data_IF_870148586771
#
_entry.id   IF_870148586771
#
_cell.length_a   1.000
_cell.length_b   1.000
_cell.length_c   1.000
_cell.angle_alpha   90.00
_cell.angle_beta   90.00
_cell.angle_gamma   90.00
#
_symmetry.space_group_name_H-M   'P 1'
#
loop_
_entity.id
_entity.type
_entity.pdbx_description
1 polymer ?
#
# COMPACT_ATOMS: atom_id res chain seq x y z
N UNK A 1 -10.78 5.16 -7.91
CA UNK A 1 -9.45 3.56 -8.55
C UNK A 1 -9.59 3.32 -6.95
N UNK A 2 -9.40 1.74 -6.75
CA UNK A 2 -8.89 1.02 -5.65
C UNK A 2 -7.23 0.62 -5.71
N UNK A 3 -6.42 1.53 -4.51
CA UNK A 3 -5.48 0.92 -4.48
C UNK A 3 -5.15 -0.43 -3.60
N UNK A 4 -3.98 -1.04 -3.80
CA UNK A 4 -3.37 -2.19 -2.92
C UNK A 4 -3.51 -1.38 -1.41
N UNK A 5 -3.75 -1.92 -0.57
CA UNK A 5 -4.10 -1.78 0.77
C UNK A 5 -2.67 -1.31 1.47
N UNK A 6 -1.56 -2.08 1.20
CA UNK A 6 -0.02 -2.31 1.69
C UNK A 6 0.72 -0.60 1.24
N UNK A 7 -0.36 -0.14 -0.15
CA UNK A 7 0.59 1.24 0.00
C UNK A 7 -0.37 2.47 0.60
N UNK A 8 -1.26 2.11 1.74
CA UNK A 8 -2.01 2.97 2.03
C UNK A 8 -0.85 4.28 3.03
N UNK A 9 0.09 4.29 3.57
CA UNK A 9 0.96 4.95 3.67
C UNK A 9 2.06 5.66 2.50
N UNK A 10 1.81 5.37 1.44
CA UNK A 10 2.26 5.82 0.31
C UNK A 10 1.35 6.77 -0.66
N UNK A 11 -0.01 6.64 -0.56
CA UNK A 11 -1.30 7.39 -1.17
C UNK A 11 -0.87 8.76 -1.08
N UNK A 12 -0.21 9.93 -0.77
CA UNK A 12 0.15 10.60 -1.31
C UNK A 12 1.08 11.24 -2.46
N UNK A 13 1.94 10.37 -2.59
CA UNK A 13 2.92 10.23 -3.41
C UNK A 13 2.34 9.99 -4.50
N UNK A 14 1.37 8.28 -4.24
CA UNK A 14 0.69 8.09 -5.70
C UNK A 14 -0.49 9.24 -6.37
N UNK A 15 -1.02 9.81 -5.50
CA UNK A 15 -2.13 10.85 -5.55
C UNK A 15 -1.40 12.11 -6.65
N UNK A 16 0.22 12.47 -6.18
CA UNK A 16 1.14 13.52 -7.12
C UNK A 16 1.14 13.07 -8.13
N UNK A 17 1.84 11.79 -8.36
CA UNK A 17 2.32 11.46 -9.82
C UNK A 17 0.63 10.89 -10.27
N UNK A 18 -0.37 10.45 -9.63
CA UNK A 18 -1.49 10.57 -10.68
C UNK A 18 -2.05 11.89 -11.35
N UNK A 19 -2.00 12.68 -10.34
CA UNK A 19 -2.50 14.20 -10.61
C UNK A 19 -1.71 14.71 -11.90
N UNK A 20 -0.21 14.72 -11.69
CA UNK A 20 0.52 14.77 -13.03
C UNK A 20 0.35 13.58 -14.39
N UNK A 21 0.16 12.90 -14.40
CA UNK A 21 -0.39 12.18 -15.33
C UNK A 21 -1.38 12.28 -16.04
N UNK A 22 -2.48 12.86 -15.37
CA UNK A 22 -4.01 13.61 -15.85
C UNK A 22 -3.40 15.03 -16.03
N UNK A 23 -2.60 15.61 -15.82
CA UNK A 23 -2.23 16.68 -16.59
C UNK A 23 -1.63 16.97 -17.68
N UNK A 24 -0.83 16.01 -17.58
CA UNK A 24 0.02 15.24 -19.20
C UNK A 24 -0.81 15.06 -20.24
N UNK A 25 -1.88 14.21 -20.07
CA UNK A 25 -3.06 13.93 -20.79
C UNK A 25 -4.06 15.36 -20.85
N UNK A 26 -3.93 16.70 -20.18
CA UNK A 26 -5.03 17.67 -20.59
C UNK A 26 -6.13 17.35 -20.07
N UNK A 27 -6.50 16.27 -18.76
CA UNK A 27 -7.38 16.31 -17.81
C UNK A 27 -7.29 17.14 -16.68
N UNK A 28 -8.12 18.18 -16.46
CA UNK A 28 -8.67 19.06 -15.34
C UNK A 28 -8.86 17.88 -14.35
N UNK A 29 -8.46 18.45 -12.84
CA UNK A 29 -9.04 17.66 -12.02
C UNK A 29 -9.59 18.50 -10.93
N UNK A 30 -10.87 18.10 -11.06
CA UNK A 30 -12.13 19.26 -9.94
C UNK A 30 -12.48 18.78 -8.61
N UNK A 31 -12.22 17.91 -8.45
CA UNK A 31 -12.19 16.96 -7.44
C UNK A 31 -11.35 15.49 -6.88
N UNK A 32 -10.54 16.09 -5.54
CA UNK A 32 -10.16 14.48 -5.21
C UNK A 32 -10.46 14.01 -3.63
N UNK A 33 -11.63 12.83 -3.83
CA UNK A 33 -12.09 12.72 -2.07
C UNK A 33 -10.79 11.33 -1.96
N UNK A 34 -10.36 11.34 -0.67
CA UNK A 34 -9.93 10.00 -0.19
C UNK A 34 -10.65 9.61 0.69
N UNK A 35 -11.27 8.54 0.66
CA UNK A 35 -12.54 7.69 1.55
C UNK A 35 -11.44 6.82 2.10
N UNK A 36 -10.16 6.33 2.06
CA UNK A 36 -9.68 5.80 3.06
C UNK A 36 -9.26 4.06 2.85
N UNK A 37 -9.00 3.34 3.53
CA UNK A 37 -9.29 2.00 3.36
C UNK A 37 -10.78 1.12 3.93
N UNK A 38 -11.23 0.78 2.96
CA UNK A 38 -12.16 -0.27 2.79
C UNK A 38 -12.09 -1.72 2.93
N UNK A 39 -12.96 -2.24 3.44
CA UNK A 39 -13.00 -3.77 3.52
C UNK A 39 -14.23 -4.09 1.90
N UNK A 40 -13.63 -4.59 1.24
CA UNK A 40 -13.95 -5.08 0.04
C UNK A 40 -14.90 -6.06 0.04
N UNK A 41 -16.20 -6.48 -1.06
CA UNK A 41 -17.40 -7.47 -0.51
C UNK A 41 -16.64 -8.93 -0.88
N UNK A 42 -15.64 -8.97 -2.11
CA UNK A 42 -14.85 -10.00 -2.43
C UNK A 42 -13.27 -9.97 -2.36
N UNK A 43 -12.56 -10.77 -1.80
CA UNK A 43 -10.81 -10.75 -2.26
C UNK A 43 -11.06 -9.78 -4.21
N UNK A 44 -9.86 -9.13 -3.75
CA UNK A 44 -9.08 -8.45 -5.55
C UNK A 44 -7.74 -8.87 -5.33
N UNK A 45 -6.81 -9.53 -6.41
CA UNK A 45 -5.70 -9.72 -5.75
C UNK A 45 -5.39 -9.81 -4.41
N UNK A 46 -5.75 -11.44 -4.10
CA UNK A 46 -5.67 -11.50 -2.78
C UNK A 46 -5.79 -10.75 -1.56
N UNK A 47 -6.14 -9.84 -1.79
CA UNK A 47 -6.81 -8.54 -0.98
C UNK A 47 -8.48 -8.59 -0.48
N UNK A 48 -8.28 -8.45 0.71
CA UNK A 48 -10.00 -8.01 1.58
C UNK A 48 -10.16 -6.61 1.75
N UNK A 49 -9.08 -6.26 1.68
CA UNK A 49 -9.05 -4.74 1.80
C UNK A 49 -9.05 -4.06 0.60
N UNK A 50 -9.19 -2.70 0.61
CA UNK A 50 -8.03 -1.89 -0.52
C UNK A 50 -8.76 -0.16 -0.10
N UNK A 51 -7.71 0.82 -0.54
CA UNK A 51 -8.05 2.15 -0.86
C UNK A 51 -8.49 2.99 -1.99
N UNK A 52 -9.46 3.36 -1.66
CA UNK A 52 -10.60 3.97 -2.35
C UNK A 52 -9.81 5.29 -2.51
N UNK A 53 -10.14 5.84 -3.66
CA UNK A 53 -9.62 7.15 -4.04
C UNK A 53 -10.66 7.67 -5.30
N UNK A 54 -11.46 8.77 -5.24
CA UNK A 54 -12.54 9.52 -6.24
C UNK A 54 -11.67 10.38 -6.98
N UNK A 55 -11.58 10.35 -8.03
CA UNK A 55 -11.32 11.60 -9.14
C UNK A 55 -12.55 12.13 -9.92
N UNK A 56 -12.93 13.44 -9.65
CA UNK A 56 -13.96 13.98 -10.68
C UNK A 56 -13.45 14.70 -11.32
N UNK A 57 -12.44 14.32 -12.57
CA UNK A 57 -12.12 14.71 -13.82
C UNK A 57 -13.07 15.21 -14.95
N UNK A 58 -12.40 16.93 -15.59
CA UNK A 58 -13.02 17.19 -16.99
C UNK A 58 -11.71 17.15 -18.07
N UNK A 59 -12.05 16.64 -19.21
CA UNK A 59 -11.10 16.89 -20.30
C UNK A 59 -11.85 16.02 -21.44
N UNK A 60 -10.77 16.18 -22.40
CA UNK A 60 -11.07 15.02 -23.49
C UNK A 60 -11.51 13.81 -23.91
N UNK A 61 -12.69 12.87 -24.11
CA UNK A 61 -12.74 11.44 -23.42
C UNK A 61 -11.90 10.95 -24.68
N UNK A 62 -11.17 11.48 -25.77
CA UNK A 62 -10.32 10.60 -26.93
C UNK A 62 -9.16 10.36 -25.87
N UNK A 63 -8.35 11.14 -25.02
CA UNK A 63 -7.07 10.55 -24.20
C UNK A 63 -7.62 9.82 -23.03
N UNK A 64 -8.97 9.22 -22.70
CA UNK A 64 -8.82 8.30 -21.99
C UNK A 64 -8.13 6.83 -21.90
N UNK A 65 -7.85 6.85 -22.96
CA UNK A 65 -7.63 5.42 -23.77
C UNK A 65 -6.42 5.26 -22.94
N UNK A 66 -5.48 6.55 -22.83
CA UNK A 66 -4.19 6.50 -22.82
C UNK A 66 -4.37 6.47 -21.17
N UNK A 67 -4.85 7.13 -20.47
CA UNK A 67 -4.67 7.10 -18.97
C UNK A 67 -5.18 5.99 -18.65
N UNK A 68 -6.58 4.65 -19.36
CA UNK A 68 -6.24 3.69 -18.97
C UNK A 68 -5.65 2.63 -19.05
N UNK A 69 -4.84 3.08 -19.98
CA UNK A 69 -3.59 1.88 -20.69
C UNK A 69 -2.51 2.10 -19.24
N UNK A 70 -2.15 3.50 -18.89
CA UNK A 70 -0.97 3.89 -17.71
C UNK A 70 -1.68 2.87 -16.61
N UNK A 71 -3.08 3.22 -16.09
CA UNK A 71 -3.67 2.60 -14.66
C UNK A 71 -3.39 1.03 -14.67
N UNK A 72 -3.78 0.38 -16.05
CA UNK A 72 -3.92 -1.20 -15.75
C UNK A 72 -2.55 -1.66 -15.88
N UNK A 73 -1.64 -0.88 -16.06
CA UNK A 73 -0.16 -1.22 -15.60
C UNK A 73 0.47 -1.26 -14.61
N UNK A 74 -0.06 -0.13 -14.07
CA UNK A 74 0.29 0.41 -12.85
C UNK A 74 -0.05 -0.63 -11.98
N UNK A 75 0.51 -1.79 -10.83
CA UNK A 75 0.79 -2.46 -9.91
C UNK A 75 0.58 -1.44 -8.54
N UNK A 76 0.39 -0.64 -8.27
CA UNK A 76 -0.19 0.19 -7.09
C UNK A 76 -2.14 -0.07 -7.24
N UNK A 77 -2.42 0.08 -8.46
CA UNK A 77 -3.99 -0.33 -8.59
C UNK A 77 -4.36 -1.50 -8.84
N UNK A 78 -5.57 -1.97 -7.89
CA UNK A 78 -6.07 -3.29 -8.15
C UNK A 78 -7.31 -3.33 -8.84
N UNK A 79 -7.65 -2.24 -8.98
CA UNK A 79 -9.19 -1.87 -9.72
C UNK A 79 -9.48 -0.60 -10.44
N UNK A 80 -10.15 0.09 -11.03
CA UNK A 80 -10.37 1.17 -11.49
C UNK A 80 -11.76 0.94 -12.24
N UNK A 81 -12.46 1.96 -12.44
CA UNK A 81 -13.92 2.57 -12.52
C UNK A 81 -14.29 3.96 -13.38
N UNK A 82 -14.15 3.70 -14.83
CA UNK A 82 -14.54 5.27 -15.34
C UNK A 82 -16.23 5.28 -15.77
N UNK A 83 -16.59 6.46 -14.83
CA UNK A 83 -17.95 6.82 -14.63
C UNK A 83 -18.48 8.06 -15.74
N UNK A 84 -18.91 8.24 -16.54
CA UNK A 84 -19.28 9.43 -17.17
C UNK A 84 -20.56 9.96 -16.92
N UNK A 85 -20.05 11.20 -16.11
CA UNK A 85 -21.45 12.46 -15.43
C UNK A 85 -21.77 13.90 -16.03
N UNK A 86 -22.95 13.81 -16.37
CA UNK A 86 -23.57 15.22 -17.04
C UNK A 86 -22.61 16.46 -16.44
N UNK A 87 -23.11 16.47 -15.16
CA UNK A 87 -22.68 17.70 -14.49
C UNK A 87 -21.95 16.94 -13.18
N UNK A 88 -21.10 18.11 -12.69
CA UNK A 88 -20.38 17.67 -11.64
C UNK A 88 -21.06 19.06 -10.38
N UNK A 89 -22.08 18.67 -9.11
CA UNK A 89 -22.28 19.35 -8.28
C UNK A 89 -21.53 19.70 -7.30
N UNK A 90 -20.53 18.85 -7.46
CA UNK A 90 -19.46 19.93 -6.37
C UNK A 90 -19.36 19.11 -4.75
N UNK A 91 -20.70 18.27 -4.67
CA UNK A 91 -21.03 17.61 -3.81
C UNK A 91 -20.30 16.18 -3.41
N UNK A 92 -19.63 16.47 -1.68
CA UNK A 92 -18.87 15.15 -1.41
C UNK A 92 -20.05 13.62 -1.61
N UNK A 93 -19.18 12.54 -2.26
CA UNK A 93 -19.83 11.63 -2.43
C UNK A 93 -20.24 10.77 -1.15
N UNK A 94 -21.29 9.83 -1.27
CA UNK A 94 -21.43 9.47 0.12
C UNK A 94 -20.57 8.51 0.89
N UNK A 95 -20.14 7.55 0.22
CA UNK A 95 -18.71 7.05 0.57
C UNK A 95 -17.71 7.93 1.35
N UNK A 96 -17.40 8.81 1.31
CA UNK A 96 -16.69 10.15 1.22
C UNK A 96 -17.49 10.32 2.64
N UNK A 97 -18.52 11.05 2.81
CA UNK A 97 -19.44 11.23 4.13
C UNK A 97 -19.22 9.90 5.38
N UNK A 98 -19.63 9.24 4.37
CA UNK A 98 -19.76 8.10 5.19
C UNK A 98 -18.49 7.58 5.64
N UNK A 99 -16.94 8.09 4.73
CA UNK A 99 -15.43 7.71 5.70
C UNK A 99 -15.25 8.53 6.98
N UNK A 100 -15.72 9.78 6.67
CA UNK A 100 -15.77 11.26 7.99
C UNK A 100 -16.45 10.93 8.83
N UNK A 101 -17.66 10.33 8.90
CA UNK A 101 -18.39 9.68 9.96
C UNK A 101 -17.92 8.62 10.74
N UNK A 102 -16.93 7.39 9.58
CA UNK A 102 -16.79 6.29 11.03
C UNK A 102 -15.34 7.05 11.30
N UNK A 103 -15.24 7.21 12.86
CA UNK A 103 -14.16 7.08 13.58
C UNK A 103 -13.09 6.24 12.88
N UNK A 104 -11.99 6.23 12.92
CA UNK A 104 -10.62 6.01 12.46
C UNK A 104 -10.33 4.59 12.77
N UNK A 105 -10.68 3.31 12.66
CA UNK A 105 -10.21 2.18 12.75
C UNK A 105 -8.72 2.47 12.97
N UNK A 106 -8.47 1.57 14.52
CA UNK A 106 -6.36 2.00 14.68
C UNK A 106 -6.19 1.08 13.51
N UNK A 107 -4.50 1.81 12.96
CA UNK A 107 -4.00 1.17 12.31
C UNK A 107 -3.38 -0.26 12.65
N UNK A 108 -3.62 -1.46 11.88
CA UNK A 108 -3.17 -2.43 12.64
C UNK A 108 -1.26 -2.22 12.11
N UNK A 109 -0.79 -1.67 12.77
CA UNK A 109 0.89 -1.55 12.45
C UNK A 109 1.74 -2.46 13.96
N UNK A 110 1.18 -2.13 14.91
CA UNK A 110 1.36 -2.91 16.26
C UNK A 110 1.16 -4.24 16.70
N UNK A 111 1.20 -4.97 15.63
CA UNK A 111 0.87 -6.51 16.00
C UNK A 111 2.01 -7.69 15.67
N UNK A 112 3.00 -7.32 15.14
CA UNK A 112 3.60 -7.91 14.44
C UNK A 112 5.09 -8.19 15.34
N UNK A 113 5.40 -7.83 16.90
CA UNK A 113 6.45 -7.22 17.11
C UNK A 113 6.43 -7.64 19.20
N UNK A 114 5.43 -8.69 19.33
CA UNK A 114 5.09 -8.94 20.83
C UNK A 114 4.99 -10.60 20.39
N UNK A 115 6.06 -11.51 19.85
CA UNK A 115 5.83 -12.97 20.21
C UNK A 115 7.29 -13.29 20.12
N UNK A 116 8.39 -13.24 20.56
CA UNK A 116 9.78 -13.35 21.00
C UNK A 116 9.99 -12.87 22.17
N UNK A 117 9.46 -13.31 23.32
CA UNK A 117 10.30 -13.54 24.42
C UNK A 117 9.48 -14.15 25.68
N UNK A 118 10.23 -15.54 25.50
CA UNK A 118 9.97 -15.79 26.81
C UNK A 118 10.16 -17.22 27.15
N UNK A 119 12.13 -17.07 27.06
CA UNK A 119 12.36 -18.41 27.92
C UNK A 119 12.51 -18.38 29.25
N UNK A 120 12.35 -19.37 29.96
CA UNK A 120 12.98 -19.39 31.12
C UNK A 120 14.15 -20.17 31.30
N UNK A 121 15.41 -19.63 31.78
CA UNK A 121 16.67 -20.42 32.52
C UNK A 121 15.95 -20.93 33.80
N UNK A 122 17.12 -21.79 34.49
CA UNK A 122 18.06 -22.05 34.65
C UNK A 122 18.43 -23.78 35.05
N UNK A 123 19.92 -24.55 34.81
CA UNK A 123 20.57 -25.16 35.66
C UNK A 123 22.26 -25.12 35.65
N UNK A 124 22.85 -24.54 36.23
CA UNK A 124 24.15 -25.30 37.11
C UNK A 124 24.60 -26.41 36.52
N UNK A 125 25.88 -27.14 36.45
CA UNK A 125 27.03 -26.83 37.09
C UNK A 125 28.00 -27.77 36.30
N UNK A 126 29.32 -27.07 36.30
CA UNK A 126 30.79 -27.42 36.91
C UNK A 126 31.72 -28.40 35.45
N UNK A 127 32.56 -28.15 35.25
CA UNK A 127 33.93 -28.90 35.55
C UNK A 127 34.89 -28.85 34.58
N UNK A 128 35.53 -28.47 34.82
CA UNK A 128 37.13 -27.93 34.28
C UNK A 128 37.96 -29.59 33.44
N UNK A 129 38.70 -28.88 32.65
CA UNK A 129 40.08 -29.10 31.91
C UNK A 129 40.62 -28.85 31.42
N UNK A 130 41.89 -28.31 30.82
CA UNK A 130 43.42 -28.57 30.18
C UNK A 130 43.47 -29.35 29.54
N UNK A 131 44.16 -28.26 28.05
CA UNK A 131 45.37 -28.58 28.06
C UNK A 131 45.55 -29.07 26.26
N UNK A 132 45.91 -27.58 25.58
CA UNK A 132 47.68 -27.89 25.21
C UNK A 132 47.53 -28.15 23.84
N UNK A 133 47.31 -27.91 22.73
CA UNK A 133 49.06 -27.30 22.31
C UNK A 133 49.44 -27.66 20.80
N UNK A 134 49.64 -27.07 19.97
CA UNK A 134 50.44 -27.07 18.69
C UNK A 134 49.93 -27.64 17.26
N UNK A 135 50.74 -26.21 16.33
CA UNK A 135 51.37 -26.35 15.27
C UNK A 135 50.98 -27.82 14.06
N UNK A 136 51.28 -27.27 13.13
CA UNK A 136 52.26 -26.59 11.78
C UNK A 136 51.26 -26.96 11.00
N UNK A 137 51.69 -25.88 9.94
CA UNK A 137 51.99 -25.55 8.52
C UNK A 137 51.62 -26.82 7.27
N UNK A 138 51.87 -25.76 6.35
CA UNK A 138 52.53 -26.85 5.33
C UNK A 138 51.28 -26.73 4.32
N UNK A 139 51.01 -25.46 3.13
CA UNK A 139 51.89 -25.23 2.41
C UNK A 139 51.94 -26.42 0.97
N UNK A 140 51.42 -25.11 0.17
CA UNK A 140 51.41 -25.32 -1.67
C UNK A 140 51.46 -26.39 -2.47
N UNK A 141 50.75 -25.68 -3.74
CA UNK A 141 50.81 -26.24 -5.10
C UNK A 141 49.98 -27.00 -5.66
N UNK A 142 48.72 -26.60 -6.60
CA UNK A 142 48.95 -26.68 -8.45
C UNK A 142 48.25 -25.81 -8.34
#
# INVERSE_FOLDING_TARGET
IVLNPNLSSKVDNFKKDFEKLLKDNSFNILKTEDIGRRQLAYSIANHNKGHYILFNLEGDPSKLLEIETKIKYNESIIRHLFLVVKEHNGEDSSLFVESKNKKPEPSEVEKDKEDVKKDPEPVKEDVEDKSEAKQEEGEDNE
#
